data_IF_671734501226
#
_entry.id   IF_671734501226
#
_cell.length_a   1.000
_cell.length_b   1.000
_cell.length_c   1.000
_cell.angle_alpha   90.00
_cell.angle_beta   90.00
_cell.angle_gamma   90.00
#
_symmetry.space_group_name_H-M   'P 1'
#
loop_
_entity.id
_entity.type
_entity.pdbx_description
1 polymer ?
#
# COMPACT_ATOMS: atom_id res chain seq x y z
N UNK A 1 -10.69 17.15 20.22
CA UNK A 1 -10.31 17.16 19.08
C UNK A 1 -8.70 15.73 19.71
N UNK A 2 -9.48 14.50 19.73
CA UNK A 2 -8.78 13.84 20.13
C UNK A 2 -8.09 12.67 18.96
N UNK A 3 -6.39 12.89 19.13
CA UNK A 3 -5.54 12.21 18.49
C UNK A 3 -5.55 11.06 19.11
N UNK A 4 -5.83 9.98 18.75
CA UNK A 4 -5.70 9.13 19.01
C UNK A 4 -4.43 8.11 18.80
N UNK A 5 -3.56 8.55 19.53
CA UNK A 5 -2.41 7.86 19.35
C UNK A 5 -2.23 6.10 19.00
N UNK A 6 -1.98 5.79 17.32
CA UNK A 6 -2.03 4.62 17.43
C UNK A 6 -0.78 3.87 17.37
N UNK A 7 -0.92 3.62 19.07
CA UNK A 7 0.10 2.75 19.32
C UNK A 7 0.91 1.08 18.29
N UNK A 8 1.87 1.02 17.94
CA UNK A 8 2.24 0.43 17.30
C UNK A 8 1.33 -0.77 17.77
N UNK A 9 0.81 -1.60 16.96
CA UNK A 9 0.76 -2.79 17.22
C UNK A 9 1.63 -3.62 17.11
N UNK A 10 2.43 -3.75 17.42
CA UNK A 10 3.91 -4.87 17.94
C UNK A 10 3.38 -5.90 18.15
N UNK A 11 2.31 -6.25 18.18
CA UNK A 11 1.45 -7.74 18.71
C UNK A 11 3.41 -8.63 18.92
N UNK A 12 3.91 -8.35 20.38
CA UNK A 12 4.92 -9.14 20.63
C UNK A 12 4.21 -10.27 20.86
N UNK A 13 4.37 -11.66 20.04
CA UNK A 13 3.72 -12.54 20.15
C UNK A 13 4.43 -13.16 21.41
N UNK A 14 3.56 -13.20 22.54
CA UNK A 14 4.08 -13.46 23.83
C UNK A 14 4.27 -14.79 23.50
N UNK A 15 5.89 -15.41 24.04
CA UNK A 15 6.08 -16.97 23.99
C UNK A 15 5.00 -18.05 24.17
N UNK A 16 4.23 -18.17 23.59
CA UNK A 16 3.04 -19.12 24.04
C UNK A 16 4.19 -20.64 23.50
N UNK A 17 4.67 -21.08 24.81
CA UNK A 17 5.82 -22.40 24.96
C UNK A 17 4.45 -23.30 24.78
N UNK A 18 4.19 -23.15 23.15
CA UNK A 18 2.83 -24.38 23.63
C UNK A 18 3.65 -25.72 23.65
N UNK A 19 3.08 -26.52 23.92
CA UNK A 19 3.12 -27.86 24.77
C UNK A 19 2.53 -28.23 23.28
N UNK A 20 2.88 -29.32 22.20
CA UNK A 20 2.45 -29.39 21.16
C UNK A 20 1.55 -30.71 21.74
N UNK A 21 0.43 -30.85 20.82
CA UNK A 21 -0.51 -31.23 21.82
C UNK A 21 -0.03 -33.05 21.30
N UNK A 22 0.95 -33.49 20.53
CA UNK A 22 1.67 -34.50 20.05
C UNK A 22 2.57 -35.00 21.44
N UNK A 23 3.18 -34.52 21.93
CA UNK A 23 3.98 -34.58 23.03
C UNK A 23 2.98 -34.71 24.69
N UNK A 24 2.12 -34.27 24.74
CA UNK A 24 0.57 -34.35 25.68
C UNK A 24 0.04 -35.43 25.39
N UNK A 25 -0.34 -36.15 24.14
CA UNK A 25 -0.53 -37.71 24.08
C UNK A 25 0.30 -38.68 24.37
N UNK A 26 1.76 -38.25 23.90
CA UNK A 26 2.63 -39.49 24.25
C UNK A 26 3.00 -39.45 25.73
N UNK A 27 2.79 -38.55 26.67
CA UNK A 27 2.73 -38.24 28.11
C UNK A 27 1.88 -38.93 29.14
N UNK A 28 0.72 -39.03 28.24
CA UNK A 28 -0.72 -39.42 28.50
C UNK A 28 -0.43 -40.86 28.13
N UNK A 29 0.06 -41.27 27.21
CA UNK A 29 0.07 -42.92 26.67
C UNK A 29 1.27 -43.75 27.65
N UNK A 30 2.16 -42.69 28.37
CA UNK A 30 3.65 -43.47 29.00
C UNK A 30 2.65 -43.52 30.51
N UNK A 31 1.95 -42.41 30.82
CA UNK A 31 1.11 -42.65 32.50
C UNK A 31 0.17 -43.24 32.66
N UNK A 32 -0.58 -43.97 31.39
CA UNK A 32 -1.66 -45.18 31.30
C UNK A 32 -0.64 -46.31 31.46
N UNK A 33 0.54 -46.52 30.77
CA UNK A 33 1.50 -47.75 30.68
C UNK A 33 1.81 -47.24 32.06
N UNK A 34 2.36 -46.59 32.72
CA UNK A 34 2.77 -46.64 34.08
C UNK A 34 1.91 -47.33 35.20
N UNK A 35 0.91 -47.14 35.00
CA UNK A 35 -0.36 -46.82 35.90
C UNK A 35 -0.59 -48.76 35.62
N UNK A 36 -0.49 -49.50 34.22
CA UNK A 36 -0.92 -50.48 34.12
C UNK A 36 0.26 -51.53 34.55
N UNK A 37 1.86 -51.03 34.76
CA UNK A 37 3.03 -51.89 35.36
C UNK A 37 2.79 -51.47 36.30
N UNK A 38 2.18 -50.82 37.54
CA UNK A 38 2.31 -50.40 38.86
C UNK A 38 0.90 -51.48 39.48
N UNK A 39 -0.12 -51.61 38.73
CA UNK A 39 -1.21 -52.88 38.86
C UNK A 39 -0.63 -54.44 38.54
N UNK A 40 0.24 -54.57 37.64
CA UNK A 40 0.75 -55.63 37.18
C UNK A 40 1.77 -56.20 38.37
N UNK A 41 2.76 -55.38 38.82
CA UNK A 41 3.57 -55.71 39.64
C UNK A 41 3.30 -55.88 40.67
N UNK A 42 1.82 -55.17 41.30
CA UNK A 42 1.32 -55.34 42.40
C UNK A 42 0.37 -56.64 42.53
N UNK A 43 -0.09 -57.16 41.75
CA UNK A 43 -0.19 -58.56 41.25
C UNK A 43 0.65 -59.77 41.48
N UNK A 44 1.50 -59.45 41.22
CA UNK A 44 2.91 -59.99 41.70
C UNK A 44 3.83 -60.37 43.03
N UNK A 45 3.11 -59.28 44.04
CA UNK A 45 3.35 -59.56 45.05
C UNK A 45 4.88 -58.77 45.54
N UNK A 46 5.23 -57.59 44.27
CA UNK A 46 6.25 -57.13 44.36
C UNK A 46 6.75 -56.62 45.74
N UNK A 47 7.80 -55.98 46.20
CA UNK A 47 7.83 -54.99 47.29
C UNK A 47 7.23 -53.56 47.16
N UNK A 48 6.61 -52.87 47.74
CA UNK A 48 5.90 -51.63 47.83
C UNK A 48 7.12 -50.39 47.08
N UNK A 49 8.08 -50.31 47.69
CA UNK A 49 9.01 -49.64 47.43
C UNK A 49 9.84 -49.53 46.28
N UNK A 50 9.72 -50.79 45.54
CA UNK A 50 10.28 -51.32 43.79
C UNK A 50 8.95 -50.81 42.74
N UNK A 51 7.90 -50.72 43.19
CA UNK A 51 6.69 -50.48 42.21
C UNK A 51 6.92 -48.61 42.38
N UNK A 52 6.51 -48.07 43.85
CA UNK A 52 7.03 -46.54 43.38
C UNK A 52 8.07 -46.40 42.83
N UNK A 53 9.64 -47.12 42.99
CA UNK A 53 10.54 -46.61 42.24
C UNK A 53 10.14 -46.95 40.35
N UNK A 54 9.80 -47.54 39.87
CA UNK A 54 9.44 -47.99 38.55
C UNK A 54 8.79 -46.58 38.23
N UNK A 55 7.54 -46.60 38.91
CA UNK A 55 6.24 -45.30 38.97
C UNK A 55 6.65 -43.89 38.84
N UNK A 56 8.05 -43.72 39.27
CA UNK A 56 8.79 -42.49 39.56
C UNK A 56 9.55 -42.43 38.58
N UNK A 57 9.80 -43.60 38.77
CA UNK A 57 11.13 -43.71 37.14
C UNK A 57 10.22 -43.16 35.34
N UNK A 58 9.09 -43.84 35.61
CA UNK A 58 8.24 -43.90 33.96
C UNK A 58 7.43 -42.85 34.07
N UNK A 59 7.08 -41.61 35.37
CA UNK A 59 6.91 -40.99 35.08
C UNK A 59 7.91 -39.60 35.16
N UNK A 60 8.98 -39.73 35.35
CA UNK A 60 10.37 -38.48 35.13
C UNK A 60 10.55 -38.76 33.44
N UNK A 61 10.37 -40.25 32.80
CA UNK A 61 10.93 -40.12 31.40
C UNK A 61 9.46 -39.57 30.66
N UNK A 62 8.27 -39.93 31.25
CA UNK A 62 6.93 -39.05 30.53
C UNK A 62 7.01 -37.76 30.83
N UNK A 63 7.50 -36.84 31.74
CA UNK A 63 7.77 -35.50 31.85
C UNK A 63 9.28 -35.21 30.82
N UNK A 64 10.40 -35.69 31.08
CA UNK A 64 11.27 -35.68 30.12
C UNK A 64 11.19 -35.50 28.41
N UNK A 65 9.82 -36.72 27.94
CA UNK A 65 9.35 -36.52 26.87
C UNK A 65 8.48 -35.05 26.32
N UNK A 66 7.52 -34.62 27.47
CA UNK A 66 6.62 -33.58 27.46
C UNK A 66 7.61 -32.39 27.31
N UNK A 67 8.91 -32.32 27.48
CA UNK A 67 9.30 -29.98 27.69
C UNK A 67 10.67 -31.32 26.38
N UNK A 68 11.18 -32.41 25.96
CA UNK A 68 11.92 -32.52 25.29
C UNK A 68 11.57 -32.30 23.34
N UNK A 69 10.29 -32.74 23.17
CA UNK A 69 9.62 -32.73 21.73
C UNK A 69 8.89 -31.27 21.63
N UNK A 70 9.19 -30.63 21.16
CA UNK A 70 9.05 -28.98 20.58
C UNK A 70 8.26 -29.56 18.34
N UNK A 71 7.53 -28.53 18.21
CA UNK A 71 7.00 -28.81 17.12
C UNK A 71 6.97 -27.17 16.72
N UNK A 72 7.96 -27.17 15.63
CA UNK A 72 7.73 -25.77 14.35
C UNK A 72 6.49 -26.12 13.47
N UNK A 73 6.12 -24.60 13.13
CA UNK A 73 5.35 -24.85 12.17
C UNK A 73 6.09 -24.39 10.48
N UNK A 74 5.38 -24.68 9.47
CA UNK A 74 6.31 -24.78 8.33
C UNK A 74 7.19 -23.31 7.79
N UNK A 75 6.24 -22.38 8.27
CA UNK A 75 7.06 -20.93 8.45
C UNK A 75 7.72 -20.62 9.62
N UNK A 76 7.98 -21.06 10.76
CA UNK A 76 8.74 -20.92 11.68
C UNK A 76 10.16 -21.69 12.10
N UNK A 77 11.52 -20.91 12.12
CA UNK A 77 12.80 -21.58 12.40
C UNK A 77 12.84 -21.45 14.21
N UNK A 78 13.53 -22.03 14.60
CA UNK A 78 13.53 -22.45 16.02
C UNK A 78 15.48 -22.21 16.16
N UNK A 79 15.76 -21.71 17.06
CA UNK A 79 17.32 -20.76 17.49
C UNK A 79 17.28 -21.02 18.26
N UNK A 80 18.27 -22.54 18.52
CA UNK A 80 18.59 -23.05 19.90
C UNK A 80 19.51 -22.96 20.09
N UNK A 81 19.92 -22.95 21.89
CA UNK A 81 21.27 -22.69 22.43
C UNK A 81 21.22 -23.71 23.31
N UNK A 82 22.65 -24.45 23.18
CA UNK A 82 23.21 -25.43 24.00
C UNK A 82 24.07 -25.34 24.86
N UNK A 83 23.73 -24.88 26.52
CA UNK A 83 24.46 -24.60 27.58
C UNK A 83 24.95 -22.82 26.69
N UNK A 84 24.17 -22.32 26.73
CA UNK A 84 24.40 -20.21 26.03
C UNK A 84 25.01 -20.15 24.92
N UNK A 85 25.71 -21.54 23.73
CA UNK A 85 26.31 -21.47 23.16
C UNK A 85 25.03 -21.44 21.41
N UNK A 86 25.73 -20.73 20.80
CA UNK A 86 24.49 -21.40 19.45
C UNK A 86 24.94 -22.86 18.97
N UNK A 87 23.69 -23.23 18.84
CA UNK A 87 23.88 -25.21 18.40
C UNK A 87 23.60 -25.49 16.84
N UNK A 88 22.74 -24.63 16.51
CA UNK A 88 21.85 -24.59 15.21
C UNK A 88 20.44 -24.31 15.40
N UNK A 89 19.82 -23.72 13.70
CA UNK A 89 18.57 -23.53 13.52
C UNK A 89 17.78 -25.25 13.37
N UNK A 90 16.74 -25.02 14.14
CA UNK A 90 15.33 -25.88 14.16
C UNK A 90 14.25 -25.67 12.89
N UNK A 91 14.17 -26.69 12.37
CA UNK A 91 13.63 -26.25 11.18
C UNK A 91 12.10 -26.41 11.52
N UNK A 92 11.24 -26.68 9.84
CA UNK A 92 9.86 -26.92 10.29
C UNK A 92 9.66 -28.58 10.84
N UNK A 93 8.59 -28.94 11.76
CA UNK A 93 8.25 -30.01 11.96
C UNK A 93 8.64 -30.49 13.20
N UNK A 94 9.02 -32.23 13.84
CA UNK A 94 8.91 -32.57 15.50
C UNK A 94 10.85 -32.41 15.22
N UNK A 95 10.98 -31.67 16.45
CA UNK A 95 12.23 -31.81 16.18
C UNK A 95 12.63 -31.98 18.10
N UNK A 96 13.99 -32.70 18.44
CA UNK A 96 14.18 -33.10 19.82
C UNK A 96 14.90 -32.27 20.43
N UNK A 97 14.94 -31.20 21.52
CA UNK A 97 16.05 -30.53 22.61
C UNK A 97 16.31 -31.32 23.79
N UNK A 98 17.27 -31.03 24.33
CA UNK A 98 17.28 -31.95 25.49
C UNK A 98 17.20 -31.20 26.50
N UNK A 99 16.18 -31.22 27.10
CA UNK A 99 15.27 -30.20 28.33
C UNK A 99 16.67 -29.77 29.29
N UNK A 100 17.07 -28.52 29.83
CA UNK A 100 17.78 -28.44 31.17
C UNK A 100 19.36 -28.02 30.09
N UNK A 101 19.64 -28.80 29.18
CA UNK A 101 21.14 -28.18 28.39
C UNK A 101 20.61 -27.67 27.21
N UNK A 102 19.54 -28.01 26.23
CA UNK A 102 19.06 -27.14 24.91
C UNK A 102 18.01 -25.91 25.19
N UNK A 103 18.30 -24.57 25.08
CA UNK A 103 17.31 -23.90 25.34
C UNK A 103 16.74 -23.26 23.74
N UNK A 104 15.36 -23.12 23.58
CA UNK A 104 14.59 -22.40 22.33
C UNK A 104 14.68 -21.38 22.62
N UNK A 105 15.23 -20.49 22.54
CA UNK A 105 15.67 -19.07 22.57
C UNK A 105 14.92 -18.47 22.03
N UNK A 106 14.20 -17.91 20.53
CA UNK A 106 13.42 -17.24 19.81
C UNK A 106 13.09 -18.29 18.85
N UNK A 107 11.95 -17.77 18.26
CA UNK A 107 11.15 -18.28 17.20
C UNK A 107 10.85 -17.39 15.89
N UNK A 108 11.57 -17.50 14.94
CA UNK A 108 11.56 -16.73 13.69
C UNK A 108 10.70 -16.78 12.57
N UNK A 109 9.95 -16.22 12.57
CA UNK A 109 9.06 -16.84 11.24
C UNK A 109 9.27 -16.14 9.88
N UNK A 110 9.44 -16.90 8.93
CA UNK A 110 10.32 -16.30 7.30
C UNK A 110 8.88 -15.73 6.34
N UNK A 111 7.81 -15.84 6.84
CA UNK A 111 6.92 -14.91 5.91
C UNK A 111 7.23 -13.53 6.08
N UNK A 112 6.33 -12.98 4.77
CA UNK A 112 6.53 -11.91 5.01
C UNK A 112 5.71 -10.78 5.82
N UNK A 113 6.33 -9.44 6.72
CA UNK A 113 6.32 -9.25 8.07
C UNK A 113 5.97 -7.96 7.30
N UNK A 114 4.79 -7.04 7.99
CA UNK A 114 4.16 -5.53 7.78
C UNK A 114 4.59 -4.69 8.77
N UNK A 115 5.30 -3.68 8.78
CA UNK A 115 5.21 -2.85 9.43
C UNK A 115 5.22 -1.15 9.29
N UNK A 116 4.22 -0.82 9.74
CA UNK A 116 4.26 0.59 9.68
C UNK A 116 4.74 1.74 10.36
N UNK A 117 5.44 2.45 10.11
CA UNK A 117 6.11 3.79 10.46
C UNK A 117 5.65 5.44 10.20
N UNK A 118 6.51 5.88 10.59
CA UNK A 118 6.14 7.61 10.32
C UNK A 118 7.53 8.58 10.77
N UNK A 119 7.25 9.69 10.08
CA UNK A 119 8.42 10.84 9.93
C UNK A 119 7.41 11.73 10.11
N UNK A 120 7.12 11.68 11.74
CA UNK A 120 6.49 13.19 11.92
C UNK A 120 6.98 14.45 12.58
N UNK A 121 6.64 15.89 11.92
CA UNK A 121 6.89 16.95 11.49
C UNK A 121 8.65 17.24 11.34
N UNK A 122 9.13 16.42 10.43
CA UNK A 122 10.25 16.56 9.88
C UNK A 122 10.32 17.36 8.64
N UNK A 123 11.47 18.63 8.51
CA UNK A 123 11.53 19.65 7.44
C UNK A 123 12.30 18.54 6.22
N UNK A 124 11.26 19.30 5.16
CA UNK A 124 11.95 18.93 3.79
C UNK A 124 13.21 19.60 3.61
N UNK A 125 13.68 19.48 2.46
CA UNK A 125 14.90 20.45 1.73
C UNK A 125 14.40 21.95 1.86
N UNK A 126 13.10 22.53 1.65
CA UNK A 126 12.57 23.46 1.44
C UNK A 126 12.12 24.17 2.84
N UNK A 127 12.61 23.47 3.84
CA UNK A 127 12.12 24.10 4.73
C UNK A 127 10.75 23.34 5.39
N UNK A 128 9.90 22.55 4.44
CA UNK A 128 8.62 22.76 4.77
C UNK A 128 8.26 21.84 5.71
N UNK A 129 7.71 21.70 7.09
CA UNK A 129 7.16 20.36 7.98
C UNK A 129 6.03 19.43 7.27
N UNK A 130 6.80 18.40 7.27
CA UNK A 130 5.57 17.16 6.87
C UNK A 130 5.53 15.90 7.81
N UNK A 131 4.32 15.78 8.01
CA UNK A 131 4.06 14.30 8.28
C UNK A 131 3.78 13.44 6.89
N UNK A 132 4.82 12.10 7.03
CA UNK A 132 4.91 11.53 6.34
C UNK A 132 4.64 9.57 7.04
N UNK A 133 3.81 9.06 6.41
CA UNK A 133 3.21 7.58 6.96
C UNK A 133 3.95 6.74 6.03
N UNK A 134 4.46 5.52 6.50
CA UNK A 134 4.70 4.78 5.17
C UNK A 134 4.56 3.21 5.71
N UNK A 135 5.06 2.17 5.13
CA UNK A 135 4.73 0.92 5.46
C UNK A 135 5.92 0.16 4.59
N UNK A 136 6.58 -0.83 5.62
CA UNK A 136 7.37 -1.45 5.28
C UNK A 136 6.94 -2.90 5.07
N UNK A 137 7.07 -3.59 3.79
CA UNK A 137 6.96 -4.89 3.79
C UNK A 137 8.94 -5.86 3.88
N UNK A 138 9.02 -6.50 4.67
CA UNK A 138 10.04 -7.44 4.60
C UNK A 138 10.24 -8.69 5.20
N UNK A 139 11.08 -9.24 5.31
CA UNK A 139 11.23 -11.24 5.32
C UNK A 139 12.97 -11.15 6.05
N UNK A 140 12.37 -12.57 7.15
CA UNK A 140 13.57 -12.76 7.78
C UNK A 140 14.32 -13.59 6.53
N UNK A 141 15.46 -13.82 5.66
CA UNK A 141 16.62 -14.77 4.94
C UNK A 141 16.73 -15.30 5.79
N UNK A 142 17.68 -14.92 6.63
CA UNK A 142 18.57 -16.01 8.00
C UNK A 142 18.37 -15.77 9.65
N UNK A 143 17.94 -16.40 9.72
CA UNK A 143 17.23 -16.57 11.26
C UNK A 143 18.46 -16.86 11.88
N UNK A 144 19.77 -17.00 11.83
CA UNK A 144 20.48 -17.38 12.94
C UNK A 144 20.83 -15.67 12.99
N UNK A 145 21.32 -14.76 11.81
CA UNK A 145 21.91 -13.23 12.31
C UNK A 145 20.27 -12.91 12.87
N UNK A 146 19.67 -12.93 12.44
CA UNK A 146 18.37 -11.93 13.16
C UNK A 146 18.27 -12.36 14.67
N UNK A 147 18.34 -13.62 14.71
CA UNK A 147 18.61 -14.09 16.58
C UNK A 147 19.84 -13.50 17.15
N UNK A 148 20.54 -13.69 16.52
CA UNK A 148 22.58 -13.46 17.11
C UNK A 148 22.80 -12.05 16.93
N UNK A 149 22.98 -11.30 15.97
CA UNK A 149 23.32 -9.83 15.93
C UNK A 149 22.39 -8.22 16.81
N UNK A 150 20.76 -9.23 16.79
CA UNK A 150 19.82 -7.82 17.08
C UNK A 150 19.09 -8.76 18.39
N UNK A 151 18.83 -8.30 19.10
CA UNK A 151 17.91 -8.18 20.63
C UNK A 151 16.53 -8.03 19.89
N UNK A 152 16.02 -7.51 19.21
CA UNK A 152 14.93 -7.47 18.89
C UNK A 152 14.52 -6.50 17.63
N UNK A 153 14.54 -7.66 16.33
CA UNK A 153 15.06 -6.87 15.24
C UNK A 153 13.60 -6.62 14.77
N UNK A 154 12.58 -6.71 15.30
CA UNK A 154 10.70 -5.46 14.88
C UNK A 154 11.11 -4.20 15.13
N UNK A 155 11.58 -3.79 16.43
CA UNK A 155 12.21 -2.94 16.82
C UNK A 155 13.37 -2.31 16.10
N UNK A 156 14.42 -3.05 15.93
CA UNK A 156 15.27 -1.86 15.20
C UNK A 156 14.90 -2.02 13.74
N UNK A 157 14.16 -2.89 12.94
CA UNK A 157 13.66 -2.24 11.52
C UNK A 157 13.22 -1.33 11.34
N UNK A 158 11.81 -1.29 12.74
CA UNK A 158 11.05 0.33 12.72
C UNK A 158 11.93 1.66 12.76
N UNK A 159 12.88 1.48 13.76
CA UNK A 159 13.93 2.25 14.19
C UNK A 159 14.92 2.85 12.65
N UNK A 160 15.49 2.08 12.25
CA UNK A 160 15.89 1.93 10.64
C UNK A 160 15.56 2.48 9.45
N UNK A 161 13.87 2.13 9.43
CA UNK A 161 12.89 2.81 8.63
C UNK A 161 12.90 4.16 8.91
N UNK A 162 12.51 4.19 9.76
CA UNK A 162 11.96 6.00 10.61
C UNK A 162 13.00 6.78 10.17
N UNK A 163 14.34 6.73 10.66
CA UNK A 163 14.95 6.97 10.43
C UNK A 163 16.12 7.31 8.89
N UNK A 164 15.87 6.39 8.20
CA UNK A 164 15.90 6.42 6.83
C UNK A 164 14.87 7.14 5.76
N UNK A 165 13.84 7.23 6.65
CA UNK A 165 12.53 8.30 5.97
C UNK A 165 12.66 9.65 6.28
N UNK A 166 13.57 10.07 7.45
CA UNK A 166 13.30 11.31 7.65
C UNK A 166 15.03 12.16 7.13
N UNK A 167 15.80 11.41 6.60
CA UNK A 167 16.97 11.45 6.32
C UNK A 167 16.40 11.16 4.67
N UNK A 168 15.43 11.07 3.76
CA UNK A 168 15.57 11.23 2.47
C UNK A 168 14.46 12.27 2.47
N UNK A 169 13.21 12.14 3.41
CA UNK A 169 12.74 13.68 3.42
C UNK A 169 13.64 14.92 3.72
N UNK A 170 14.42 14.68 4.39
CA UNK A 170 15.33 15.99 4.09
C UNK A 170 16.06 16.54 3.47
N UNK A 171 16.40 15.54 2.71
CA UNK A 171 17.29 15.55 1.34
C UNK A 171 16.33 16.07 0.00
N UNK A 172 15.30 15.95 0.06
CA UNK A 172 14.03 16.17 -0.85
C UNK A 172 13.61 17.45 -0.62
N UNK A 173 12.52 17.78 -1.96
CA UNK A 173 12.12 19.26 -1.82
C UNK A 173 10.29 18.63 -1.87
N UNK A 174 9.44 19.64 -1.02
CA UNK A 174 8.13 19.35 -1.02
C UNK A 174 7.44 18.94 -2.62
N UNK A 175 7.79 19.31 -3.56
CA UNK A 175 7.60 18.68 -4.39
C UNK A 175 8.02 17.12 -5.51
N UNK A 176 9.25 17.24 -4.90
CA UNK A 176 9.87 16.12 -5.78
C UNK A 176 8.91 15.17 -4.64
N UNK A 177 8.77 15.16 -3.42
CA UNK A 177 8.04 14.23 -2.49
C UNK A 177 6.51 13.40 -2.98
N UNK A 178 5.84 14.60 -3.82
CA UNK A 178 4.00 14.71 -4.07
C UNK A 178 4.45 14.14 -5.27
N UNK A 179 5.57 14.21 -6.36
CA UNK A 179 5.48 13.99 -7.92
C UNK A 179 6.35 12.56 -7.93
N UNK A 180 7.18 12.43 -7.37
CA UNK A 180 7.82 11.52 -7.49
C UNK A 180 8.18 10.61 -6.09
N UNK A 181 7.28 10.28 -5.71
CA UNK A 181 6.61 8.67 -5.05
C UNK A 181 7.46 7.44 -5.15
N UNK A 182 7.35 6.81 -6.48
CA UNK A 182 7.79 5.69 -6.94
C UNK A 182 9.59 5.42 -6.71
N UNK A 183 9.91 6.78 -6.92
CA UNK A 183 11.48 6.80 -6.95
C UNK A 183 12.10 6.97 -5.04
N UNK A 184 11.11 7.62 -4.53
CA UNK A 184 11.25 7.80 -3.27
C UNK A 184 11.16 6.55 -2.33
N UNK A 185 10.28 5.63 -2.53
CA UNK A 185 10.02 4.19 -2.58
C UNK A 185 11.41 3.57 -2.51
N UNK A 186 11.90 3.55 -3.68
CA UNK A 186 13.11 2.86 -4.33
C UNK A 186 14.55 3.43 -3.30
N UNK A 187 14.68 4.51 -3.23
CA UNK A 187 15.75 5.15 -2.62
C UNK A 187 15.37 4.52 -0.99
N UNK A 188 14.08 4.58 -0.27
CA UNK A 188 14.31 4.41 0.72
C UNK A 188 14.54 2.53 0.70
N UNK A 189 13.77 1.87 0.41
CA UNK A 189 13.98 0.42 0.20
C UNK A 189 15.35 -0.09 0.26
N UNK A 190 16.01 0.77 -0.38
CA UNK A 190 17.77 0.39 -0.67
C UNK A 190 18.65 1.13 0.50
N UNK A 191 17.96 2.33 1.18
CA UNK A 191 18.62 3.02 2.41
C UNK A 191 18.48 1.54 3.50
N UNK A 192 17.26 0.97 3.66
CA UNK A 192 16.67 0.46 4.72
C UNK A 192 17.15 -0.85 4.60
N UNK A 193 17.30 -1.69 2.86
CA UNK A 193 17.84 -3.09 3.03
C UNK A 193 19.68 -3.20 3.19
N UNK A 194 20.02 -2.31 3.31
CA UNK A 194 21.87 -2.00 2.97
C UNK A 194 21.83 -2.01 5.05
N UNK A 195 20.79 -1.30 5.60
CA UNK A 195 21.13 -1.42 6.95
C UNK A 195 20.66 -3.03 7.70
N UNK A 196 19.59 -3.50 7.10
CA UNK A 196 18.85 -4.53 7.54
C UNK A 196 19.42 -6.15 7.29
N UNK A 197 20.33 -5.67 6.08
CA UNK A 197 21.17 -6.67 5.44
C UNK A 197 21.98 -7.71 6.40
N UNK A 198 22.88 -7.03 6.91
CA UNK A 198 23.71 -7.71 8.30
C UNK A 198 22.96 -8.51 9.27
N UNK A 199 21.78 -8.07 9.23
CA UNK A 199 20.94 -8.43 10.40
C UNK A 199 20.09 -9.92 10.13
N UNK A 200 20.59 -10.18 8.25
CA UNK A 200 19.62 -11.45 8.04
C UNK A 200 18.54 -10.66 7.26
N UNK A 201 18.03 -9.62 7.12
CA UNK A 201 16.75 -8.94 7.13
C UNK A 201 16.50 -8.51 5.62
N UNK A 202 15.73 -8.97 4.68
CA UNK A 202 15.67 -8.44 3.41
C UNK A 202 14.32 -7.10 3.59
N UNK A 203 14.63 -5.89 2.43
CA UNK A 203 13.00 -5.37 2.62
C UNK A 203 12.80 -5.72 1.18
N UNK A 204 11.37 -6.06 0.97
CA UNK A 204 10.79 -6.44 -0.44
C UNK A 204 10.34 -5.16 -1.12
N UNK A 205 9.42 -4.34 -0.28
CA UNK A 205 9.09 -2.94 -0.62
C UNK A 205 9.18 -2.13 0.60
N UNK A 206 8.81 -0.49 0.32
CA UNK A 206 8.70 0.57 1.40
C UNK A 206 7.87 0.91 0.35
N UNK A 207 6.65 1.47 0.65
CA UNK A 207 5.49 2.32 0.09
C UNK A 207 5.19 3.22 0.78
N UNK A 208 4.70 4.20 0.50
CA UNK A 208 4.44 5.63 1.43
C UNK A 208 2.67 5.96 1.02
N UNK A 209 2.13 5.94 2.44
CA UNK A 209 0.56 5.91 2.69
C UNK A 209 0.31 7.18 2.36
N UNK A 210 0.99 8.26 3.10
CA UNK A 210 0.06 9.73 3.15
C UNK A 210 1.31 10.56 3.48
N UNK A 211 1.20 11.67 3.22
CA UNK A 211 1.98 12.84 2.63
C UNK A 211 0.97 14.05 3.40
N UNK A 212 0.87 14.11 4.68
CA UNK A 212 0.55 15.23 5.09
C UNK A 212 1.02 16.65 5.47
N UNK A 213 0.48 17.51 4.65
CA UNK A 213 1.38 18.94 4.79
C UNK A 213 0.43 19.82 5.56
N UNK A 214 1.07 21.06 6.10
CA UNK A 214 0.04 22.36 7.20
C UNK A 214 -1.16 22.73 6.01
N UNK A 215 -1.98 22.92 6.44
CA UNK A 215 -3.41 23.62 5.74
C UNK A 215 -2.91 24.77 5.08
N UNK A 216 -2.51 25.67 5.62
CA UNK A 216 -1.85 27.18 5.27
C UNK A 216 -1.28 26.37 3.57
N UNK A 217 -0.57 25.58 4.01
CA UNK A 217 0.65 25.83 2.67
C UNK A 217 -0.25 24.82 1.72
N UNK A 218 -1.21 23.84 1.79
CA UNK A 218 -1.98 22.99 0.87
C UNK A 218 -3.35 24.44 0.58
N UNK A 219 -3.43 25.04 0.93
CA UNK A 219 -4.35 26.58 0.63
C UNK A 219 -3.88 27.08 -0.58
N UNK A 220 -2.15 27.46 -0.25
CA UNK A 220 -1.52 28.17 -0.94
C UNK A 220 -0.90 27.35 -2.06
N UNK A 221 -0.94 26.35 -2.04
CA UNK A 221 -0.55 25.51 -3.26
C UNK A 221 -1.94 25.20 -4.43
N UNK A 222 -2.76 25.11 -3.54
CA UNK A 222 -4.10 24.75 -4.28
C UNK A 222 -4.84 26.07 -5.11
N UNK A 223 -4.31 27.20 -4.90
CA UNK A 223 -4.55 28.63 -5.01
C UNK A 223 -3.34 28.39 -6.82
N UNK A 224 -1.77 28.67 -6.48
CA UNK A 224 -1.21 27.84 -7.38
C UNK A 224 -1.52 27.46 -8.13
N UNK A 225 -1.82 26.15 -7.93
CA UNK A 225 -2.16 24.87 -9.41
C UNK A 225 -3.18 25.42 -9.89
N UNK A 226 -4.55 26.11 -9.39
CA UNK A 226 -5.62 26.92 -10.01
C UNK A 226 -5.31 28.08 -10.93
N UNK A 227 -4.81 28.46 -10.43
CA UNK A 227 -3.94 29.84 -11.40
C UNK A 227 -3.21 29.42 -12.69
N UNK A 228 -2.08 28.08 -12.44
CA UNK A 228 -1.67 27.88 -13.14
C UNK A 228 -2.54 26.86 -14.32
N UNK A 229 -3.81 26.09 -13.94
CA UNK A 229 -4.63 25.42 -14.90
C UNK A 229 -5.78 26.32 -16.04
N UNK A 230 -5.70 27.79 -14.89
CA UNK A 230 -6.35 28.55 -15.30
C UNK A 230 -5.48 29.70 -16.94
N UNK A 231 -4.26 29.80 -16.95
CA UNK A 231 -3.41 30.12 -17.33
C UNK A 231 -3.20 29.07 -18.55
N UNK A 232 -2.68 28.03 -18.12
CA UNK A 232 -3.03 27.03 -19.36
C UNK A 232 -4.19 26.66 -20.01
N UNK A 233 -5.40 26.74 -19.58
CA UNK A 233 -6.85 26.90 -20.16
C UNK A 233 -7.03 28.04 -21.24
N UNK A 234 -6.01 29.43 -20.71
CA UNK A 234 -6.24 30.09 -21.52
C UNK A 234 -5.48 30.13 -22.58
N UNK A 235 -4.21 29.74 -22.72
CA UNK A 235 -3.11 29.89 -23.35
C UNK A 235 -3.86 28.63 -24.54
N UNK A 236 -4.67 27.37 -24.27
CA UNK A 236 -5.06 26.45 -25.37
C UNK A 236 -6.68 27.15 -25.98
N UNK A 237 -6.95 28.04 -24.92
CA UNK A 237 -8.06 28.56 -25.92
C UNK A 237 -7.61 29.78 -26.82
N UNK A 238 -6.40 30.21 -26.45
CA UNK A 238 -6.09 31.19 -27.83
C UNK A 238 -4.93 30.70 -28.55
N UNK A 239 -4.58 29.08 -28.52
CA UNK A 239 -4.45 28.17 -30.29
C UNK A 239 -5.48 28.07 -30.42
N UNK A 240 -5.99 27.65 -29.97
CA UNK A 240 -7.64 26.92 -30.61
C UNK A 240 -8.30 28.14 -31.39
N UNK A 241 -8.21 29.22 -31.40
CA UNK A 241 -8.98 30.79 -31.59
C UNK A 241 -8.19 30.70 -32.95
N UNK A 242 -6.48 30.89 -32.17
CA UNK A 242 -5.62 31.21 -33.75
C UNK A 242 -5.73 29.71 -35.06
N UNK A 243 -6.05 28.60 -34.59
CA UNK A 243 -6.33 27.33 -35.61
C UNK A 243 -7.41 27.66 -36.16
N UNK A 244 -8.59 28.19 -35.92
CA UNK A 244 -10.06 28.54 -36.29
C UNK A 244 -9.66 29.58 -37.20
N UNK A 245 -9.26 30.66 -36.78
CA UNK A 245 -8.94 31.74 -37.56
C UNK A 245 -8.10 31.50 -38.93
N UNK A 246 -7.14 30.56 -38.50
CA UNK A 246 -6.37 30.45 -39.39
C UNK A 246 -7.14 29.39 -41.15
N UNK A 247 -8.23 28.50 -40.26
CA UNK A 247 -8.98 27.23 -40.60
C UNK A 247 -9.84 28.49 -41.60
N UNK A 248 -10.33 29.46 -40.90
CA UNK A 248 -11.60 30.24 -41.46
C UNK A 248 -10.80 31.57 -42.92
N UNK A 249 -9.47 31.95 -42.70
CA UNK A 249 -8.81 32.42 -43.77
C UNK A 249 -8.61 31.45 -44.80
N UNK A 250 -8.00 29.82 -44.29
CA UNK A 250 -7.83 28.82 -45.43
C UNK A 250 -9.27 28.75 -46.57
N UNK A 251 -10.00 28.62 -45.34
CA UNK A 251 -11.77 28.29 -46.43
C UNK A 251 -12.16 29.76 -47.22
N UNK A 252 -11.60 30.87 -46.69
CA UNK A 252 -12.05 32.10 -47.33
C UNK A 252 -11.64 32.36 -49.00
N UNK A 253 -10.31 31.58 -48.96
CA UNK A 253 -9.53 31.81 -49.89
C UNK A 253 -10.10 30.95 -51.35
N UNK A 254 -11.13 29.65 -50.76
CA UNK A 254 -11.89 28.96 -51.69
C UNK A 254 -13.48 29.67 -51.83
N UNK A 255 -13.78 30.79 -51.37
CA UNK A 255 -14.87 31.55 -51.81
C UNK A 255 -14.34 32.70 -52.50
N UNK A 256 -12.86 33.36 -52.61
CA UNK A 256 -12.76 34.65 -53.72
C UNK A 256 -13.33 34.46 -54.42
N UNK A 257 -13.35 33.48 -55.55
CA UNK A 257 -13.52 33.11 -56.99
C UNK A 257 -14.71 33.12 -57.26
N UNK A 258 -15.83 32.51 -56.33
CA UNK A 258 -16.99 32.30 -56.34
C UNK A 258 -17.97 32.91 -55.66
N UNK A 259 -18.68 33.76 -55.73
CA UNK A 259 -19.54 34.49 -54.92
C UNK A 259 -20.99 33.72 -54.76
N UNK A 260 -21.19 32.95 -55.63
CA UNK A 260 -22.31 32.53 -55.20
C UNK A 260 -22.26 30.93 -54.11
N UNK A 261 -20.96 30.27 -54.52
CA UNK A 261 -21.20 29.25 -53.48
C UNK A 261 -20.85 29.99 -52.22
N UNK A 262 -20.45 31.31 -51.69
CA UNK A 262 -20.13 32.02 -50.23
C UNK A 262 -21.98 32.04 -49.65
N UNK A 263 -22.35 32.65 -50.88
CA UNK A 263 -24.15 32.93 -50.41
C UNK A 263 -24.53 31.81 -50.45
N UNK A 264 -24.28 30.45 -50.95
CA UNK A 264 -24.94 29.69 -50.71
C UNK A 264 -24.61 28.56 -49.24
N UNK A 265 -23.20 29.34 -48.88
CA UNK A 265 -23.00 28.75 -47.59
C UNK A 265 -23.07 29.57 -46.80
N UNK A 266 -23.59 31.27 -46.85
CA UNK A 266 -24.17 31.87 -45.70
C UNK A 266 -25.58 31.22 -45.43
N UNK A 267 -26.09 31.01 -46.34
CA UNK A 267 -27.70 30.45 -46.66
C UNK A 267 -27.47 29.48 -45.96
N UNK A 268 -26.98 28.41 -46.04
CA UNK A 268 -27.17 26.73 -44.98
C UNK A 268 -26.50 27.04 -42.99
N UNK A 269 -25.71 28.21 -43.47
CA UNK A 269 -25.39 28.36 -41.49
C UNK A 269 -26.26 29.09 -41.11
N UNK A 270 -27.09 30.20 -41.83
CA UNK A 270 -28.47 30.29 -41.22
C UNK A 270 -29.49 29.61 -41.20
N UNK A 271 -29.79 28.64 -42.22
CA UNK A 271 -30.24 27.27 -42.14
C UNK A 271 -30.37 26.60 -40.41
N UNK A 272 -28.58 26.30 -40.47
CA UNK A 272 -28.05 25.52 -39.53
C UNK A 272 -28.75 25.95 -37.88
N UNK A 273 -28.31 27.81 -37.72
CA UNK A 273 -28.29 28.36 -36.36
C UNK A 273 -29.90 28.13 -36.44
N UNK A 274 -31.06 28.27 -37.43
CA UNK A 274 -32.50 28.10 -37.03
C UNK A 274 -32.95 27.08 -36.58
N UNK A 275 -32.73 26.28 -36.92
CA UNK A 275 -32.72 24.70 -36.83
C UNK A 275 -32.33 24.23 -35.27
N UNK A 276 -31.75 24.86 -34.57
CA UNK A 276 -31.19 24.54 -33.19
C UNK A 276 -32.17 25.45 -32.43
N UNK A 277 -33.09 24.89 -31.58
CA UNK A 277 -34.37 25.07 -30.91
C UNK A 277 -33.50 26.42 -29.63
N UNK A 278 -34.04 27.65 -29.89
CA UNK A 278 -33.94 28.69 -29.34
C UNK A 278 -32.35 29.59 -29.82
N UNK A 279 -32.19 29.21 -31.13
CA UNK A 279 -31.20 30.23 -31.15
C UNK A 279 -32.17 31.88 -31.51
N UNK A 280 -31.26 32.63 -31.08
CA UNK A 280 -31.69 34.09 -32.10
C UNK A 280 -30.59 34.44 -33.25
N UNK A 281 -30.43 35.04 -34.30
CA UNK A 281 -29.82 35.30 -34.59
C UNK A 281 -29.77 36.42 -35.24
N UNK A 282 -28.96 37.62 -35.07
CA UNK A 282 -29.08 38.73 -35.45
C UNK A 282 -28.39 39.12 -36.54
N UNK A 283 -28.87 39.40 -37.63
CA UNK A 283 -28.40 39.93 -39.18
C UNK A 283 -28.45 41.64 -39.00
N UNK A 284 -27.31 42.23 -39.37
CA UNK A 284 -27.62 43.47 -39.74
C UNK A 284 -28.17 43.52 -41.29
N UNK A 285 -28.43 45.00 -41.26
CA UNK A 285 -29.48 44.66 -42.64
C UNK A 285 -28.99 45.15 -43.93
N UNK A 286 -27.74 45.60 -44.02
CA UNK A 286 -26.70 45.38 -45.04
C UNK A 286 -26.26 43.92 -45.34
N UNK A 287 -26.29 43.10 -44.61
CA UNK A 287 -26.36 41.56 -44.84
C UNK A 287 -27.31 40.82 -45.77
N UNK A 288 -28.47 41.19 -44.72
CA UNK A 288 -29.73 41.17 -45.50
C UNK A 288 -29.82 41.48 -46.95
N UNK A 289 -29.50 42.26 -47.21
CA UNK A 289 -29.68 43.19 -48.57
C UNK A 289 -28.20 42.16 -49.33
N UNK A 290 -26.90 42.21 -49.01
CA UNK A 290 -26.24 41.54 -49.78
C UNK A 290 -26.44 40.44 -50.22
N UNK A 291 -27.19 39.18 -49.44
CA UNK A 291 -27.53 38.26 -49.29
C UNK A 291 -29.10 37.98 -50.05
N UNK A 292 -29.73 38.69 -49.98
CA UNK A 292 -31.50 38.90 -51.18
C UNK A 292 -32.18 37.72 -50.31
N UNK A 293 -32.08 38.12 -48.80
CA UNK A 293 -33.05 37.14 -48.11
C UNK A 293 -34.29 37.64 -48.28
N UNK A 294 -34.68 38.73 -49.05
CA UNK A 294 -36.37 39.64 -49.07
C UNK A 294 -37.19 38.35 -49.42
N UNK A 295 -36.58 38.07 -50.82
CA UNK A 295 -37.29 36.71 -51.30
C UNK A 295 -37.47 35.25 -50.13
N UNK A 296 -36.43 35.18 -49.44
CA UNK A 296 -36.68 33.67 -48.68
C UNK A 296 -37.99 33.61 -47.75
N UNK A 297 -37.44 35.22 -47.04
CA UNK A 297 -38.82 35.67 -45.91
C UNK A 297 -40.22 35.39 -46.18
N UNK A 298 -40.39 36.07 -47.28
CA UNK A 298 -41.58 35.58 -48.52
C UNK A 298 -42.17 34.32 -48.34
N UNK A 299 -40.96 33.41 -49.05
CA UNK A 299 -41.39 31.67 -48.99
C UNK A 299 -41.48 31.02 -47.53
N UNK A 300 -40.91 31.88 -46.30
CA UNK A 300 -40.95 31.20 -45.21
C UNK A 300 -42.28 31.16 -44.79
N UNK A 301 -42.72 32.61 -44.88
CA UNK A 301 -44.15 32.91 -44.86
C UNK A 301 -45.53 32.16 -45.31
N UNK A 302 -45.26 32.17 -46.29
CA UNK A 302 -46.23 31.25 -47.37
C UNK A 302 -46.10 29.59 -47.02
N UNK A 303 -44.76 29.10 -46.54
CA UNK A 303 -45.33 28.15 -46.19
C UNK A 303 -44.84 27.55 -44.68
N UNK A 304 -45.77 28.45 -43.38
CA UNK A 304 -45.92 28.36 -42.53
C UNK A 304 -47.60 28.85 -42.63
N UNK A 305 -48.02 29.37 -43.53
CA UNK A 305 -49.60 29.28 -43.87
C UNK A 305 -49.92 28.18 -44.39
N UNK A 306 -49.21 27.20 -44.69
CA UNK A 306 -49.85 25.87 -45.68
C UNK A 306 -49.59 24.58 -44.49
N UNK A 307 -49.53 24.92 -43.37
CA UNK A 307 -49.23 24.17 -42.51
C UNK A 307 -50.74 23.85 -41.48
N UNK A 308 -51.32 22.93 -41.56
CA UNK A 308 -52.68 22.29 -41.35
C UNK A 308 -52.49 22.65 -39.61
N UNK A 309 -53.52 23.85 -39.47
CA UNK A 309 -53.53 23.67 -37.88
C UNK A 309 -54.47 22.25 -37.32
N UNK A 310 -53.41 21.27 -36.85
CA UNK A 310 -54.27 20.36 -35.87
C UNK A 310 -54.62 20.96 -34.70
N UNK A 311 -55.46 20.79 -34.80
CA UNK A 311 -57.17 21.04 -33.56
C UNK A 311 -56.19 20.28 -31.93
#
# INVERSE_FOLDING_TARGET
MNTKFMKPIVQSKKDNQHIPPIAGFIFAIILIGAIKVALLLETRHVPDLTIGAVVLALTGIATYFLFALKVAAQWEKVVVLRLGKFNGLKGPGLFWIIPIVDTAVMWIDHRVAVTSFSAEKTLTKDTVPVDVDAVLFWVVWDAEKAALEVTDYNSAIAWAAQTALREIIGQMTLADILVGRAKMDEELQKIIDERTTPWGITVQSVEIRDVVIPQVLEDAMSRQAQAERERQARVILGESEQQIAASFAQASQAYVDNPTALHLRAMNMLFEGLKQKGALVIVPSSAVDSMNLGGLGGMVSMAQNNLPKEK
#
